data_IF_165716200957
#
_entry.id   IF_165716200957
#
_cell.length_a   1.000
_cell.length_b   1.000
_cell.length_c   1.000
_cell.angle_alpha   90.00
_cell.angle_beta   90.00
_cell.angle_gamma   90.00
#
_symmetry.space_group_name_H-M   'P 1'
#
loop_
_entity.id
_entity.type
_entity.pdbx_description
1 polymer ?
#
# COMPACT_ATOMS: atom_id res chain seq x y z
N UNK A 1 -6.25 34.74 60.43
CA UNK A 1 -5.82 33.56 59.91
C UNK A 1 -6.59 33.94 58.31
N UNK A 2 -5.70 34.37 57.47
CA UNK A 2 -6.11 34.15 55.84
C UNK A 2 -5.61 32.81 55.17
N UNK A 3 -6.82 32.51 54.94
CA UNK A 3 -7.04 31.16 54.21
C UNK A 3 -6.33 31.50 52.56
N UNK A 4 -5.08 31.05 52.01
CA UNK A 4 -4.39 31.23 50.97
C UNK A 4 -5.25 30.21 49.98
N UNK A 5 -6.21 30.79 48.98
CA UNK A 5 -6.50 29.42 48.17
C UNK A 5 -5.67 29.28 46.84
N UNK A 6 -5.57 28.22 47.22
CA UNK A 6 -4.41 27.82 46.16
C UNK A 6 -5.22 27.60 44.98
N UNK A 7 -4.84 28.09 43.56
CA UNK A 7 -5.57 28.31 42.69
C UNK A 7 -4.86 27.18 41.36
N UNK A 8 -5.75 26.00 41.37
CA UNK A 8 -5.99 25.07 40.64
C UNK A 8 -5.40 25.13 39.49
N UNK A 9 -4.30 25.06 38.42
CA UNK A 9 -4.21 25.37 37.20
C UNK A 9 -4.07 24.15 36.41
N UNK A 10 -5.33 24.50 35.80
CA UNK A 10 -5.58 23.78 34.78
C UNK A 10 -4.77 23.52 33.19
N UNK A 11 -4.02 22.72 33.37
CA UNK A 11 -2.55 22.62 31.84
C UNK A 11 -3.31 21.31 31.43
N UNK A 12 -3.93 21.98 30.20
CA UNK A 12 -4.20 20.99 28.95
C UNK A 12 -3.08 20.61 28.30
N UNK A 13 -3.08 19.47 27.77
CA UNK A 13 -2.06 18.83 27.00
C UNK A 13 -1.90 19.50 26.19
N UNK A 14 -0.37 19.66 25.42
CA UNK A 14 -0.52 20.31 24.02
C UNK A 14 -0.84 19.42 23.29
N UNK A 15 -1.14 20.08 21.82
CA UNK A 15 -1.71 19.36 20.83
C UNK A 15 -0.64 18.20 20.03
N UNK A 16 -0.51 16.99 19.93
CA UNK A 16 0.38 16.30 19.56
C UNK A 16 0.16 16.24 18.08
N UNK A 17 1.56 16.87 17.37
CA UNK A 17 1.36 16.43 15.73
C UNK A 17 1.11 14.46 15.59
N UNK A 18 -0.47 14.73 15.05
CA UNK A 18 -0.86 13.57 14.51
C UNK A 18 0.02 13.36 13.00
N UNK A 19 0.61 12.42 12.32
CA UNK A 19 0.82 11.96 11.23
C UNK A 19 0.03 10.94 10.55
N UNK A 20 -0.52 11.47 9.42
CA UNK A 20 -1.15 10.25 9.10
C UNK A 20 -0.49 8.93 8.41
N UNK A 21 -0.76 7.80 8.36
CA UNK A 21 -0.30 6.54 7.93
C UNK A 21 -0.35 6.54 6.45
N UNK A 22 -1.24 7.27 5.82
CA UNK A 22 -1.13 7.56 4.33
C UNK A 22 -1.45 9.01 4.20
N UNK A 23 0.00 9.45 3.11
CA UNK A 23 -0.01 11.21 3.22
C UNK A 23 -0.92 11.96 2.53
N UNK A 24 -1.70 12.86 2.25
CA UNK A 24 -2.48 13.31 1.19
C UNK A 24 -2.44 13.50 -0.82
N UNK A 25 -0.93 13.04 -0.79
CA UNK A 25 -0.38 13.08 -2.10
C UNK A 25 -0.72 11.76 -2.06
N UNK A 26 -0.52 10.80 -1.51
CA UNK A 26 -0.91 9.16 -1.84
C UNK A 26 -1.88 8.71 -2.21
N UNK A 27 -2.83 9.36 -1.37
CA UNK A 27 -4.28 9.51 -1.29
C UNK A 27 -4.62 9.91 -2.81
N UNK A 28 -4.19 10.89 -3.20
CA UNK A 28 -4.54 12.15 -4.67
C UNK A 28 -4.16 10.89 -5.86
N UNK A 29 -2.79 10.43 -5.46
CA UNK A 29 -2.40 9.38 -6.59
C UNK A 29 -2.91 8.56 -6.66
N UNK A 30 -3.80 7.08 -5.69
CA UNK A 30 -4.67 6.28 -5.68
C UNK A 30 -6.39 6.70 -6.45
N UNK A 31 -6.50 7.74 -5.99
CA UNK A 31 -7.78 8.45 -6.59
C UNK A 31 -7.67 8.63 -8.19
N UNK A 32 -6.37 9.21 -8.21
CA UNK A 32 -5.94 9.63 -9.93
C UNK A 32 -6.09 7.82 -10.64
N UNK A 33 -5.69 6.90 -9.83
CA UNK A 33 -5.44 5.05 -10.93
C UNK A 33 -6.93 5.04 -10.36
N UNK A 34 -7.66 5.14 -9.58
CA UNK A 34 -8.94 4.37 -9.74
C UNK A 34 -9.65 4.87 -10.68
N UNK A 35 -9.89 6.38 -11.20
CA UNK A 35 -10.19 7.39 -12.17
C UNK A 35 -9.71 6.42 -13.52
N UNK A 36 -8.04 6.28 -13.46
CA UNK A 36 -7.88 5.39 -14.72
C UNK A 36 -8.06 4.37 -15.11
N UNK A 37 -8.19 3.29 -13.99
CA UNK A 37 -9.04 1.79 -13.76
C UNK A 37 -10.28 1.58 -14.91
N UNK A 38 -11.34 2.83 -13.85
CA UNK A 38 -12.42 3.03 -14.68
C UNK A 38 -12.40 3.15 -15.86
N UNK A 39 -11.44 3.73 -16.41
CA UNK A 39 -11.55 3.95 -18.41
C UNK A 39 -11.24 2.48 -19.00
N UNK A 40 -11.07 1.70 -18.36
CA UNK A 40 -10.18 0.36 -18.62
C UNK A 40 -11.61 -0.43 -18.61
N UNK A 41 -12.12 -0.32 -17.40
CA UNK A 41 -13.61 -1.33 -17.25
C UNK A 41 -14.28 -1.37 -18.96
N UNK A 42 -14.31 -0.10 -19.25
CA UNK A 42 -14.61 -0.28 -20.55
C UNK A 42 -14.21 -0.87 -21.96
N UNK A 43 -13.17 -1.70 -21.37
CA UNK A 43 -12.85 -2.20 -22.75
C UNK A 43 -13.49 -4.14 -22.84
N UNK A 44 -13.14 -5.03 -23.81
CA UNK A 44 -13.70 -5.71 -23.82
C UNK A 44 -13.13 -7.02 -23.07
N UNK A 45 -11.83 -7.30 -23.00
CA UNK A 45 -10.86 -7.88 -22.21
C UNK A 45 -11.56 -8.25 -20.77
N UNK A 46 -11.79 -6.81 -20.31
CA UNK A 46 -12.18 -6.72 -19.09
C UNK A 46 -12.99 -7.07 -18.09
N UNK A 47 -14.29 -8.18 -19.37
CA UNK A 47 -15.23 -9.06 -18.66
C UNK A 47 -14.68 -10.23 -19.03
N UNK A 48 -13.25 -10.88 -19.40
CA UNK A 48 -12.44 -12.14 -18.76
C UNK A 48 -12.85 -12.60 -17.60
N UNK A 49 -13.26 -13.82 -17.39
CA UNK A 49 -13.73 -14.65 -15.78
C UNK A 49 -12.38 -14.23 -15.47
N UNK A 50 -11.14 -14.81 -16.10
CA UNK A 50 -10.00 -15.71 -15.40
C UNK A 50 -9.30 -13.61 -14.98
N UNK A 51 -9.72 -12.80 -15.41
CA UNK A 51 -8.70 -11.28 -14.67
C UNK A 51 -9.94 -10.99 -13.66
N UNK A 52 -11.18 -11.49 -13.32
CA UNK A 52 -12.09 -10.66 -12.40
C UNK A 52 -11.60 -10.77 -11.16
N UNK A 53 -10.44 -11.59 -10.43
CA UNK A 53 -10.16 -11.79 -9.26
C UNK A 53 -9.44 -10.68 -9.14
N UNK A 54 -8.45 -10.42 -10.03
CA UNK A 54 -7.32 -9.19 -10.16
C UNK A 54 -7.70 -7.83 -10.40
N UNK A 55 -9.10 -7.99 -10.65
CA UNK A 55 -9.68 -6.51 -10.79
C UNK A 55 -10.29 -6.14 -8.84
N UNK A 56 -10.50 -7.00 -8.98
CA UNK A 56 -11.65 -7.35 -7.70
C UNK A 56 -10.41 -6.44 -6.09
N UNK A 57 -9.27 -7.65 -6.12
CA UNK A 57 -8.59 -7.28 -5.65
C UNK A 57 -7.81 -5.69 -5.78
N UNK A 58 -7.56 -5.61 -7.10
CA UNK A 58 -7.10 -4.24 -7.11
C UNK A 58 -8.08 -3.32 -6.67
N UNK A 59 -9.39 -3.04 -6.97
CA UNK A 59 -10.22 -2.34 -6.38
C UNK A 59 -10.38 -2.31 -4.64
N UNK A 60 -9.88 -3.54 -4.09
CA UNK A 60 -10.51 -3.27 -2.93
C UNK A 60 -8.71 -3.24 -2.08
N UNK A 61 -7.47 -3.76 -2.73
CA UNK A 61 -6.75 -2.46 -2.18
C UNK A 61 -6.18 -1.35 -2.60
N UNK A 62 -7.05 -0.64 -3.43
CA UNK A 62 -6.55 0.93 -3.50
C UNK A 62 -7.44 1.65 -2.80
N UNK A 63 -9.08 0.73 -2.43
CA UNK A 63 -10.02 1.32 -1.31
C UNK A 63 -9.48 1.42 0.00
N UNK A 64 -8.72 0.24 0.67
CA UNK A 64 -7.81 0.24 1.51
C UNK A 64 -7.07 1.11 1.85
N UNK A 65 -6.12 1.11 1.25
CA UNK A 65 -5.15 2.19 1.33
C UNK A 65 -5.58 3.45 1.64
N UNK A 66 -7.37 3.97 0.69
CA UNK A 66 -7.41 5.13 0.62
C UNK A 66 -7.83 5.26 2.25
N UNK A 67 -9.00 4.72 2.97
CA UNK A 67 -9.07 4.44 4.20
C UNK A 67 -8.19 4.40 5.47
N UNK A 68 -7.46 3.78 4.66
CA UNK A 68 -5.75 3.38 6.02
C UNK A 68 -5.32 5.06 6.10
N UNK A 69 -5.48 6.35 5.44
CA UNK A 69 -5.09 7.68 5.48
C UNK A 69 -6.12 8.02 7.18
N UNK A 70 -6.94 7.73 7.53
CA UNK A 70 -7.78 8.07 8.60
C UNK A 70 -6.97 7.54 9.86
N UNK A 71 -5.70 6.42 10.06
CA UNK A 71 -5.00 5.93 10.73
C UNK A 71 -4.19 6.78 11.41
N UNK A 72 -3.79 7.03 12.41
CA UNK A 72 -1.88 7.53 12.35
C UNK A 72 -1.11 6.49 12.03
N UNK A 73 0.16 7.25 11.68
CA UNK A 73 1.23 6.61 11.31
C UNK A 73 2.18 5.79 12.86
N UNK A 74 2.22 4.70 12.71
CA UNK A 74 3.19 3.67 13.29
C UNK A 74 4.22 3.13 11.79
N UNK A 75 5.17 2.44 13.06
CA UNK A 75 6.87 2.25 11.90
C UNK A 75 5.83 0.86 11.11
N UNK A 76 5.26 0.08 12.15
CA UNK A 76 4.69 -1.45 11.77
C UNK A 76 3.58 -1.21 10.69
N UNK A 77 2.79 -0.34 11.10
CA UNK A 77 1.62 0.13 10.18
C UNK A 77 2.02 0.51 8.82
N UNK A 78 2.98 1.54 9.12
CA UNK A 78 3.71 1.88 7.58
C UNK A 78 4.12 1.03 6.92
N UNK A 79 5.04 -0.23 7.03
CA UNK A 79 5.53 -1.19 6.69
C UNK A 79 4.75 -2.13 5.73
N UNK A 80 3.28 -2.61 6.70
CA UNK A 80 2.15 -3.14 6.29
C UNK A 80 1.37 -2.36 4.75
N UNK A 81 1.35 -1.16 4.91
CA UNK A 81 0.88 -0.26 3.60
C UNK A 81 2.32 -0.41 1.88
N UNK A 82 3.01 -0.34 3.37
CA UNK A 82 4.00 -0.31 1.57
C UNK A 82 4.11 -1.38 1.26
N UNK A 83 3.57 -2.74 1.88
CA UNK A 83 3.61 -3.98 1.33
C UNK A 83 2.39 -4.06 0.61
N UNK A 84 0.90 -3.12 0.62
CA UNK A 84 -0.37 -2.85 0.32
C UNK A 84 0.21 -2.52 -1.25
N UNK A 85 1.12 -0.58 -1.47
CA UNK A 85 1.15 0.35 -2.57
C UNK A 85 2.29 -1.37 -3.22
N UNK A 86 3.03 -2.22 -2.73
CA UNK A 86 3.24 -3.00 -3.69
C UNK A 86 2.66 -4.16 -4.52
N UNK A 87 1.76 -4.63 -3.84
CA UNK A 87 0.93 -5.36 -4.28
C UNK A 87 -0.56 -4.77 -5.53
N UNK A 88 -0.56 -3.50 -4.71
CA UNK A 88 -1.12 -2.81 -5.81
C UNK A 88 -0.63 -2.51 -7.16
N UNK A 89 0.66 -1.91 -6.85
CA UNK A 89 1.53 -1.89 -8.37
C UNK A 89 1.63 -3.12 -9.08
N UNK A 90 1.67 -4.74 -8.50
CA UNK A 90 1.67 -5.50 -9.43
C UNK A 90 0.06 -6.12 -10.03
N UNK A 91 -0.88 -5.98 -9.25
CA UNK A 91 -2.02 -5.90 -10.14
C UNK A 91 -2.21 -5.09 -10.84
N UNK A 92 -1.97 -4.00 -10.80
CA UNK A 92 -1.94 -2.97 -12.02
C UNK A 92 -1.10 -3.33 -13.04
N UNK A 93 -0.13 -4.07 -12.91
CA UNK A 93 0.40 -4.70 -14.21
C UNK A 93 -0.10 -5.29 -14.84
N UNK A 94 -0.66 -6.75 -14.01
CA UNK A 94 -1.18 -7.82 -14.08
C UNK A 94 -2.59 -7.15 -15.16
N UNK A 95 -3.36 -6.31 -14.79
CA UNK A 95 -4.43 -5.63 -15.63
C UNK A 95 -4.07 -4.85 -16.48
N UNK A 96 -3.34 -3.97 -16.74
CA UNK A 96 -3.27 -3.56 -17.73
C UNK A 96 -2.47 -4.11 -18.71
N UNK A 97 -1.64 -5.26 -18.48
CA UNK A 97 -0.95 -6.18 -19.40
C UNK A 97 -1.88 -7.04 -20.09
N UNK A 98 -3.12 -7.64 -19.44
CA UNK A 98 -3.85 -8.67 -20.21
C UNK A 98 -4.92 -7.32 -21.04
N UNK A 99 -5.38 -6.53 -20.51
CA UNK A 99 -6.09 -5.71 -20.88
C UNK A 99 -5.94 -4.62 -22.15
N UNK A 100 -4.70 -3.74 -22.47
CA UNK A 100 -3.96 -3.35 -23.35
C UNK A 100 -2.96 -4.44 -24.48
N UNK A 101 -2.57 -5.41 -23.82
CA UNK A 101 -1.41 -6.33 -24.56
C UNK A 101 -1.83 -7.74 -25.06
N UNK A 102 -3.01 -8.10 -24.19
CA UNK A 102 -3.46 -9.72 -24.18
C UNK A 102 -2.85 -10.78 -23.43
N UNK A 103 -2.11 -10.40 -22.49
CA UNK A 103 -1.11 -11.18 -22.12
C UNK A 103 -2.20 -12.12 -21.49
N UNK A 104 -2.03 -13.52 -21.16
CA UNK A 104 -2.54 -14.14 -20.05
C UNK A 104 -2.36 -13.61 -18.68
N UNK A 105 -3.27 -13.43 -17.91
CA UNK A 105 -3.41 -13.17 -16.10
C UNK A 105 -2.42 -14.34 -15.70
N UNK A 106 -2.51 -15.42 -15.39
CA UNK A 106 -1.56 -16.38 -14.83
C UNK A 106 -0.25 -16.07 -15.33
N UNK A 107 0.12 -16.20 -16.53
CA UNK A 107 1.48 -15.73 -16.84
C UNK A 107 2.11 -14.61 -16.25
N UNK A 108 1.57 -13.40 -16.41
CA UNK A 108 2.14 -12.53 -15.82
C UNK A 108 2.34 -12.19 -14.56
N UNK A 109 0.84 -12.98 -13.45
CA UNK A 109 1.08 -13.60 -11.73
C UNK A 109 2.04 -13.96 -11.38
N UNK A 110 2.35 -15.27 -12.75
CA UNK A 110 3.58 -16.26 -11.82
C UNK A 110 4.88 -15.92 -12.45
N UNK A 111 4.72 -14.61 -13.52
CA UNK A 111 6.48 -13.79 -13.29
C UNK A 111 6.79 -12.93 -12.35
N UNK A 112 5.64 -12.39 -12.02
CA UNK A 112 5.78 -11.19 -10.42
C UNK A 112 6.26 -12.52 -9.15
N UNK A 113 5.10 -13.62 -9.30
CA UNK A 113 5.73 -14.46 -7.79
C UNK A 113 6.93 -14.66 -7.95
N UNK A 114 7.63 -15.40 -9.15
CA UNK A 114 8.92 -15.49 -9.49
C UNK A 114 10.16 -14.20 -8.70
N UNK A 115 9.60 -13.13 -9.45
CA UNK A 115 10.76 -11.84 -9.05
C UNK A 115 10.55 -11.59 -7.94
N UNK A 116 9.56 -11.47 -7.14
CA UNK A 116 9.73 -12.20 -5.36
C UNK A 116 10.47 -12.54 -4.72
N UNK A 117 10.29 -14.05 -5.56
CA UNK A 117 11.11 -14.77 -4.37
C UNK A 117 12.75 -14.72 -4.82
N UNK A 118 13.03 -14.60 -5.69
CA UNK A 118 14.29 -13.83 -6.32
C UNK A 118 14.69 -12.69 -5.52
N UNK A 119 13.78 -11.61 -5.21
CA UNK A 119 14.10 -10.42 -3.92
C UNK A 119 14.59 -10.95 -2.62
N UNK A 120 13.64 -12.01 -2.29
CA UNK A 120 13.69 -12.66 -0.98
C UNK A 120 15.06 -13.11 -0.68
N UNK A 121 15.68 -14.38 -1.40
CA UNK A 121 16.78 -14.68 -1.89
C UNK A 121 18.14 -14.17 -1.68
N UNK A 122 17.90 -13.34 -2.51
CA UNK A 122 18.67 -12.22 -2.58
C UNK A 122 19.46 -11.32 -1.20
N UNK A 123 18.42 -11.06 -0.70
CA UNK A 123 18.13 -10.19 0.78
C UNK A 123 18.74 -10.88 1.76
N UNK A 124 18.64 -12.38 1.71
CA UNK A 124 19.07 -13.19 2.83
C UNK A 124 20.87 -13.37 2.80
N UNK A 125 21.19 -13.50 1.41
CA UNK A 125 22.49 -13.71 1.55
C UNK A 125 23.20 -12.58 1.72
N UNK A 126 22.86 -11.32 1.50
CA UNK A 126 23.49 -10.20 1.59
C UNK A 126 23.41 -10.48 3.52
N UNK A 127 22.54 -10.74 3.91
CA UNK A 127 22.51 -10.58 5.42
C UNK A 127 23.53 -11.55 5.97
N UNK A 128 24.58 -12.59 5.47
CA UNK A 128 25.53 -13.95 5.83
C UNK A 128 26.94 -13.25 5.83
N UNK A 129 26.94 -12.41 4.63
CA UNK A 129 28.31 -11.98 4.11
C UNK A 129 29.59 -11.21 4.95
N UNK A 130 29.27 -10.90 6.52
CA UNK A 130 29.96 -10.05 7.45
C UNK A 130 30.42 -11.03 8.83
N UNK A 131 30.54 -12.13 8.53
CA UNK A 131 31.11 -12.50 9.81
C UNK A 131 32.27 -13.96 9.37
N UNK A 132 33.51 -13.33 8.64
CA UNK A 132 34.47 -14.23 9.18
C UNK A 132 35.83 -13.55 7.96
N UNK A 133 36.38 -12.52 8.84
CA UNK A 133 37.74 -12.29 8.89
C UNK A 133 38.33 -11.30 9.64
N UNK A 134 38.83 -11.74 10.74
CA UNK A 134 40.05 -10.83 11.58
C UNK A 134 39.33 -10.60 12.60
#
# INVERSE_FOLDING_TARGET
MCSSSESIVFNAPYPTVIYPLVTAKEVKDLKRKIRGLNKLLNKPRTSLPELQPFLFQLMEAMNVLIISSRYQYTTEARSIIEMGFRTTKMLEDIVIRVVLRGDSPRVVYDAHLAELQKSIVVSRESSQGTSSLI
#
